data_IF_123770460973
#
_entry.id   IF_123770460973
#
_cell.length_a   1.000
_cell.length_b   1.000
_cell.length_c   1.000
_cell.angle_alpha   90.00
_cell.angle_beta   90.00
_cell.angle_gamma   90.00
#
_symmetry.space_group_name_H-M   'P 1'
#
loop_
_entity.id
_entity.type
_entity.pdbx_description
1 polymer ?
#
# COMPACT_ATOMS: atom_id res chain seq x y z
N UNK A 1 -22.09 -7.43 12.03
CA UNK A 1 -21.71 -6.62 12.76
C UNK A 1 -20.51 -6.08 11.84
N UNK A 2 -19.88 -5.92 10.83
CA UNK A 2 -18.26 -5.16 9.83
C UNK A 2 -18.17 -4.29 10.60
N UNK A 3 -16.69 -4.29 10.86
CA UNK A 3 -15.86 -3.36 11.80
C UNK A 3 -15.84 -2.40 11.02
N UNK A 4 -16.49 -0.93 11.04
CA UNK A 4 -16.53 -0.20 10.64
C UNK A 4 -18.03 0.84 10.36
N UNK A 5 -19.11 0.22 10.60
CA UNK A 5 -20.89 0.92 10.31
C UNK A 5 -21.00 1.54 11.83
N UNK A 6 -21.59 2.53 11.35
CA UNK A 6 -21.95 3.09 12.71
C UNK A 6 -23.39 2.49 13.29
N UNK A 7 -23.58 1.72 14.42
CA UNK A 7 -24.31 1.43 14.97
C UNK A 7 -25.58 2.32 14.78
N UNK A 8 -26.20 3.53 14.78
CA UNK A 8 -26.71 3.94 13.90
C UNK A 8 -26.44 5.01 12.69
N UNK A 9 -27.29 4.82 11.49
CA UNK A 9 -27.52 5.53 10.36
C UNK A 9 -27.85 6.60 10.45
N UNK A 10 -27.29 7.84 10.65
CA UNK A 10 -27.78 9.29 10.54
C UNK A 10 -27.06 9.92 9.91
N UNK A 11 -27.44 11.04 8.64
CA UNK A 11 -27.04 11.11 7.13
C UNK A 11 -25.31 12.43 7.91
N UNK A 12 -25.04 11.89 9.28
CA UNK A 12 -24.07 12.75 9.72
C UNK A 12 -23.03 11.55 9.76
N UNK A 13 -23.21 10.47 10.44
CA UNK A 13 -22.69 9.37 10.56
C UNK A 13 -21.91 8.67 9.05
N UNK A 14 -22.95 9.02 7.76
CA UNK A 14 -22.50 9.00 6.62
C UNK A 14 -21.08 9.80 6.11
N UNK A 15 -21.42 10.82 6.51
CA UNK A 15 -20.41 12.36 6.50
C UNK A 15 -19.45 11.62 6.78
N UNK A 16 -19.30 11.40 8.18
CA UNK A 16 -17.66 11.16 8.60
C UNK A 16 -17.21 9.29 8.33
N UNK A 17 -18.59 8.46 8.49
CA UNK A 17 -17.97 7.43 7.86
C UNK A 17 -16.79 7.34 7.41
N UNK A 18 -16.45 8.06 6.08
CA UNK A 18 -15.33 7.59 5.29
C UNK A 18 -13.95 7.86 5.63
N UNK A 19 -14.24 8.45 6.82
CA UNK A 19 -12.86 9.60 7.45
C UNK A 19 -12.06 8.45 7.72
N UNK A 20 -12.35 7.19 8.47
CA UNK A 20 -11.54 5.75 9.16
C UNK A 20 -11.61 4.66 7.71
N UNK A 21 -11.68 5.16 6.63
CA UNK A 21 -11.57 3.81 5.95
C UNK A 21 -10.32 4.34 5.26
N UNK A 22 -9.71 3.39 4.48
CA UNK A 22 -8.90 4.11 3.25
C UNK A 22 -9.51 4.22 2.18
N UNK A 23 -10.99 3.94 2.11
CA UNK A 23 -11.94 4.10 0.20
C UNK A 23 -11.65 5.52 0.71
N UNK A 24 -11.80 6.65 1.17
CA UNK A 24 -11.62 7.93 1.49
C UNK A 24 -10.26 8.28 0.62
N UNK A 25 -10.31 8.44 -0.71
CA UNK A 25 -9.52 8.73 -2.05
C UNK A 25 -8.32 9.18 -1.27
N UNK A 26 -8.00 10.06 -0.26
CA UNK A 26 -6.79 11.19 -0.14
C UNK A 26 -5.45 10.55 0.15
N UNK A 27 -5.65 9.02 0.96
CA UNK A 27 -4.32 8.83 1.48
C UNK A 27 -3.42 7.91 1.03
N UNK A 28 -3.63 7.01 -0.09
CA UNK A 28 -2.98 6.30 -1.30
C UNK A 28 -3.36 5.61 -2.14
N UNK A 29 -4.29 6.05 -3.38
CA UNK A 29 -4.55 5.38 -4.48
C UNK A 29 -3.90 4.62 -4.89
N UNK A 30 -3.10 3.56 -4.50
CA UNK A 30 -2.64 2.64 -4.79
C UNK A 30 -3.59 1.54 -3.98
N UNK A 31 -3.36 1.80 -2.31
CA UNK A 31 -4.16 0.73 -1.62
C UNK A 31 -5.10 0.54 -1.43
N UNK A 32 -6.57 1.47 -2.63
CA UNK A 32 -7.68 1.47 -2.88
C UNK A 32 -7.84 -0.09 -3.16
N UNK A 33 -6.86 -0.54 -4.27
CA UNK A 33 -7.10 -1.73 -5.09
C UNK A 33 -6.81 -3.29 -4.21
N UNK A 34 -5.63 -2.80 -3.54
CA UNK A 34 -5.79 -3.91 -2.42
C UNK A 34 -6.45 -4.07 -1.54
N UNK A 35 -7.09 -2.52 -0.60
CA UNK A 35 -8.02 -2.83 0.58
C UNK A 35 -9.69 -3.72 -0.76
N UNK A 36 -9.99 -3.42 -1.40
CA UNK A 36 -10.85 -4.12 -2.22
C UNK A 36 -10.73 -5.27 -2.70
N UNK A 37 -9.58 -5.54 -2.82
CA UNK A 37 -9.29 -7.46 -2.69
C UNK A 37 -9.64 -8.21 -1.46
N UNK A 38 -8.93 -7.59 -0.15
CA UNK A 38 -9.61 -7.38 1.17
C UNK A 38 -10.75 -7.81 1.43
N UNK A 39 -11.68 -7.14 1.13
CA UNK A 39 -12.98 -6.58 1.55
C UNK A 39 -13.92 -8.07 0.48
N UNK A 40 -13.53 -8.44 -0.88
CA UNK A 40 -14.32 -9.36 -1.18
C UNK A 40 -13.57 -10.62 -0.67
N UNK A 41 -12.84 -11.18 -0.20
CA UNK A 41 -12.08 -12.26 0.37
C UNK A 41 -13.04 -12.22 1.74
N UNK A 42 -13.49 -10.85 2.65
CA UNK A 42 -13.98 -10.97 3.53
C UNK A 42 -15.57 -11.21 3.57
N UNK A 43 -15.96 -10.70 2.18
CA UNK A 43 -17.48 -10.89 2.17
C UNK A 43 -17.29 -12.21 1.50
N UNK A 44 -16.86 -13.49 1.33
CA UNK A 44 -16.86 -14.28 0.81
C UNK A 44 -16.77 -15.34 2.04
N UNK A 45 -15.73 -15.71 2.74
CA UNK A 45 -15.43 -15.94 4.34
C UNK A 45 -16.26 -15.61 5.73
N UNK A 46 -16.54 -14.54 5.65
CA UNK A 46 -16.91 -13.59 6.75
C UNK A 46 -15.49 -13.49 7.56
N UNK A 47 -16.02 -12.62 8.69
CA UNK A 47 -15.26 -11.77 9.55
C UNK A 47 -14.53 -12.96 10.71
N UNK A 48 -15.23 -13.91 11.12
CA UNK A 48 -14.65 -14.69 12.16
C UNK A 48 -13.13 -15.48 11.45
N UNK A 49 -13.24 -15.51 10.06
CA UNK A 49 -12.38 -16.60 9.46
C UNK A 49 -11.58 -15.91 8.56
N UNK A 50 -11.81 -14.37 8.18
CA UNK A 50 -10.89 -13.70 7.73
C UNK A 50 -9.07 -13.95 7.70
N UNK A 51 -9.10 -14.11 9.14
CA UNK A 51 -7.56 -13.69 9.29
C UNK A 51 -7.07 -15.21 9.19
N UNK A 52 -7.35 -16.30 8.78
CA UNK A 52 -6.83 -17.56 8.47
C UNK A 52 -6.72 -17.78 6.98
N UNK A 53 -8.57 -17.22 6.24
CA UNK A 53 -8.58 -17.66 4.96
C UNK A 53 -8.19 -16.53 3.92
N UNK A 54 -8.36 -15.13 4.33
CA UNK A 54 -7.47 -13.93 3.56
C UNK A 54 -6.25 -13.63 4.43
N UNK A 55 -5.54 -14.15 4.68
CA UNK A 55 -4.32 -14.03 5.52
C UNK A 55 -3.50 -13.22 4.11
N UNK A 56 -3.35 -13.73 3.05
CA UNK A 56 -2.37 -12.49 2.10
C UNK A 56 -2.90 -11.35 1.40
N UNK A 57 -4.39 -11.48 1.05
CA UNK A 57 -4.65 -10.15 1.25
C UNK A 57 -4.88 -9.41 2.29
N UNK A 58 -5.10 -9.60 3.79
CA UNK A 58 -4.60 -8.80 4.94
C UNK A 58 -3.63 -8.64 4.90
N UNK A 59 -2.39 -9.27 4.52
CA UNK A 59 -0.93 -9.21 4.70
C UNK A 59 -0.53 -8.13 3.53
N UNK A 60 -0.72 -8.56 2.58
CA UNK A 60 -0.30 -7.00 1.50
C UNK A 60 -1.39 -5.40 1.98
N UNK A 61 -2.80 -5.60 2.45
CA UNK A 61 -2.66 -4.35 3.05
C UNK A 61 -2.30 -3.83 3.80
N UNK A 62 -2.00 -4.49 5.02
CA UNK A 62 -0.97 -4.11 5.71
C UNK A 62 0.56 -3.55 5.44
N UNK A 63 0.89 -4.29 4.42
CA UNK A 63 2.35 -3.94 3.59
C UNK A 63 1.52 -2.06 3.13
N UNK A 64 1.00 -2.04 2.80
CA UNK A 64 0.51 -1.27 2.07
C UNK A 64 0.23 -0.08 3.04
N UNK A 65 -0.46 -0.03 3.84
CA UNK A 65 -0.86 0.83 4.80
C UNK A 65 0.59 1.47 5.57
N UNK A 66 1.96 0.51 5.60
CA UNK A 66 3.15 0.60 6.72
C UNK A 66 4.12 1.02 5.79
N UNK A 67 3.86 0.63 4.52
CA UNK A 67 5.37 0.38 3.65
C UNK A 67 6.42 -0.23 4.00
N UNK A 68 6.45 -1.20 5.28
CA UNK A 68 7.41 -1.63 6.10
C UNK A 68 8.21 -2.78 5.53
N UNK A 69 7.89 -3.73 4.33
CA UNK A 69 8.63 -4.36 3.88
C UNK A 69 9.59 -3.55 2.52
N UNK A 70 8.38 -3.11 2.17
CA UNK A 70 8.90 -1.94 1.20
C UNK A 70 10.43 -0.68 1.56
N UNK A 71 10.28 -0.14 2.51
CA UNK A 71 11.22 0.64 2.88
C UNK A 71 12.52 -0.35 3.65
N UNK A 72 12.58 -1.91 4.12
CA UNK A 72 13.63 -2.60 4.44
C UNK A 72 13.86 -2.90 3.13
N UNK A 73 13.36 -3.39 2.34
CA UNK A 73 14.23 -3.61 0.84
C UNK A 73 14.73 -2.28 0.58
N UNK A 74 14.64 -1.10 0.72
CA UNK A 74 15.10 -0.18 0.03
C UNK A 74 16.85 -0.01 0.87
N UNK A 75 16.48 0.27 2.09
CA UNK A 75 17.98 0.21 3.19
C UNK A 75 18.79 -1.02 2.17
N UNK A 76 17.90 -1.56 2.47
CA UNK A 76 18.96 -3.15 1.50
C UNK A 76 19.54 -2.96 0.40
N UNK A 77 19.17 -2.44 -0.48
CA UNK A 77 19.61 -2.35 -1.95
C UNK A 77 20.35 -0.96 -1.87
N UNK A 78 20.31 0.39 -0.60
CA UNK A 78 21.13 1.46 -0.35
C UNK A 78 22.44 0.95 0.32
N UNK A 79 22.50 -0.10 0.83
CA UNK A 79 23.66 -0.29 1.80
C UNK A 79 24.80 -0.88 0.48
N UNK A 80 23.64 -2.36 -0.16
CA UNK A 80 24.69 -2.96 -1.28
C UNK A 80 25.01 -1.68 -1.97
N UNK A 81 24.44 -0.78 -2.69
CA UNK A 81 25.05 -0.14 -3.65
C UNK A 81 26.27 0.68 -3.23
N UNK A 82 25.81 1.44 -1.92
CA UNK A 82 26.92 2.23 -1.03
C UNK A 82 27.96 1.04 -0.96
N UNK A 83 28.07 -0.07 -0.86
CA UNK A 83 29.42 -1.32 -0.42
C UNK A 83 30.25 -1.34 -2.20
N UNK A 84 28.90 -1.37 -2.71
CA UNK A 84 29.73 -1.62 -4.41
C UNK A 84 30.56 -0.56 -5.04
N UNK A 85 30.24 0.86 -4.53
CA UNK A 85 30.28 1.85 -5.24
C UNK A 85 31.80 2.36 -4.16
N UNK A 86 32.10 1.77 -2.94
CA UNK A 86 32.86 2.07 -2.12
C UNK A 86 34.14 0.79 -2.79
N UNK A 87 33.97 -0.16 -3.05
CA UNK A 87 34.60 -1.27 -3.42
C UNK A 87 34.84 -0.62 -4.90
N UNK A 88 34.73 0.60 -5.61
CA UNK A 88 35.10 0.71 -7.02
C UNK A 88 34.51 -0.22 -7.94
N UNK A 89 33.84 -0.66 -7.74
CA UNK A 89 33.16 -1.96 -8.76
C UNK A 89 31.89 -1.15 -9.82
N UNK A 90 31.49 -0.24 -8.72
CA UNK A 90 30.71 0.98 -9.53
C UNK A 90 30.95 2.12 -9.66
N UNK A 91 30.95 2.58 -11.02
CA UNK A 91 31.51 3.89 -11.36
C UNK A 91 30.52 5.23 -10.81
N UNK A 92 29.56 5.08 -10.74
CA UNK A 92 28.40 6.48 -10.08
C UNK A 92 27.65 5.35 -9.39
N UNK A 93 27.27 6.42 -8.25
CA UNK A 93 26.67 5.83 -6.69
C UNK A 93 25.39 5.56 -7.52
N UNK A 94 24.82 6.75 -7.74
CA UNK A 94 23.29 6.09 -9.01
C UNK A 94 23.63 6.49 -10.37
N UNK A 95 22.30 5.60 -10.56
CA UNK A 95 22.04 5.56 -12.26
C UNK A 95 21.68 7.21 -12.62
N UNK A 96 21.81 7.82 -13.61
CA UNK A 96 21.45 8.67 -13.84
C UNK A 96 19.60 8.78 -14.63
N UNK A 97 19.53 9.50 -13.93
CA UNK A 97 17.70 10.13 -13.76
C UNK A 97 17.25 9.44 -15.53
N UNK A 98 16.81 8.50 -15.99
CA UNK A 98 16.11 8.29 -17.13
C UNK A 98 15.51 9.66 -17.86
N UNK A 99 15.33 9.84 -18.94
CA UNK A 99 14.75 11.82 -19.27
C UNK A 99 13.62 11.15 -19.80
N UNK A 100 12.66 12.59 -19.69
CA UNK A 100 11.63 12.91 -19.22
C UNK A 100 10.74 11.22 -20.05
N UNK A 101 10.61 11.52 -21.30
CA UNK A 101 10.21 10.50 -22.38
C UNK A 101 9.85 9.12 -22.32
N UNK A 102 10.63 8.72 -20.99
CA UNK A 102 10.54 7.50 -20.54
C UNK A 102 9.49 7.13 -19.26
N UNK A 103 9.56 8.04 -18.60
CA UNK A 103 8.11 8.21 -17.89
C UNK A 103 6.92 7.83 -18.72
N UNK A 104 6.16 6.56 -18.27
CA UNK A 104 4.24 6.58 -18.61
C UNK A 104 3.62 7.90 -18.04
N UNK A 105 2.92 8.40 -18.99
CA UNK A 105 2.46 9.70 -19.00
C UNK A 105 1.35 9.64 -18.21
N UNK A 106 0.63 8.56 -17.85
CA UNK A 106 -0.12 7.93 -16.68
C UNK A 106 0.56 8.28 -15.12
N UNK A 107 1.84 8.33 -14.82
CA UNK A 107 2.21 8.79 -13.47
C UNK A 107 2.54 10.01 -13.35
N UNK A 108 2.45 11.02 -14.76
CA UNK A 108 2.77 12.30 -14.42
C UNK A 108 1.54 13.30 -14.07
N UNK A 109 0.81 12.92 -13.63
CA UNK A 109 -0.71 13.86 -13.21
C UNK A 109 -1.04 13.34 -11.66
#
# INVERSE_FOLDING_TARGET
MAAGEPLIKTPLSDFSGPIFNMQAQHIDPLCRAVEMQLMKCIEAYGVPRFRRDCKDEYDDFSECSTKKKQKERYVVIQNERRRLFLSGQLKDRYMQNPELHSYPRERLA
#
